data_IF_273957970103
#
_entry.id   IF_273957970103
#
_cell.length_a   1.000
_cell.length_b   1.000
_cell.length_c   1.000
_cell.angle_alpha   90.00
_cell.angle_beta   90.00
_cell.angle_gamma   90.00
#
_symmetry.space_group_name_H-M   'P 1'
#
loop_
_entity.id
_entity.type
_entity.pdbx_description
1 polymer ?
#
# COMPACT_ATOMS: atom_id res chain seq x y z
N UNK A 1 6.20 38.40 2.61
CA UNK A 1 5.78 37.38 0.75
C UNK A 1 5.61 35.80 1.27
N UNK A 2 5.91 35.39 2.86
CA UNK A 2 5.62 34.28 3.21
C UNK A 2 3.89 33.91 3.57
N UNK A 3 3.34 35.02 3.62
CA UNK A 3 1.75 34.67 3.64
C UNK A 3 0.77 34.91 2.52
N UNK A 4 1.32 35.38 1.71
CA UNK A 4 0.70 35.53 0.04
C UNK A 4 0.70 33.76 -0.72
N UNK A 5 1.55 33.25 -0.50
CA UNK A 5 2.06 31.62 -0.72
C UNK A 5 0.90 30.21 -0.55
N UNK A 6 -0.03 31.11 1.09
CA UNK A 6 -1.18 30.06 1.56
C UNK A 6 -2.02 30.54 0.97
N UNK A 7 -2.36 31.68 0.41
CA UNK A 7 -4.34 31.99 -0.14
C UNK A 7 -3.91 31.45 -1.39
N UNK A 8 -2.77 31.25 -2.32
CA UNK A 8 -3.40 30.83 -3.88
C UNK A 8 -3.34 29.09 -3.75
N UNK A 9 -3.63 28.37 -2.65
CA UNK A 9 -3.84 26.89 -2.81
C UNK A 9 -5.42 26.37 -2.11
N UNK A 10 -6.03 27.69 -1.89
CA UNK A 10 -7.46 26.78 -1.05
C UNK A 10 -8.04 27.22 -2.18
N UNK A 11 -8.32 26.39 -2.71
CA UNK A 11 -9.67 26.26 -3.90
C UNK A 11 -10.40 24.92 -3.64
N UNK A 12 -10.36 23.90 -2.65
CA UNK A 12 -10.89 22.93 -1.87
C UNK A 12 -9.81 22.43 -0.76
N UNK A 13 -9.92 23.19 0.73
CA UNK A 13 -9.73 22.49 1.70
C UNK A 13 -10.15 21.12 2.16
N UNK A 14 -10.12 19.82 1.58
CA UNK A 14 -10.76 18.89 1.95
C UNK A 14 -11.24 18.47 3.28
N UNK A 15 -12.65 18.49 3.44
CA UNK A 15 -12.99 18.31 4.65
C UNK A 15 -13.19 17.47 5.53
N UNK A 16 -12.30 17.16 6.61
CA UNK A 16 -11.60 15.39 7.24
C UNK A 16 -13.06 15.19 7.58
N UNK A 17 -13.72 13.98 7.98
CA UNK A 17 -14.22 13.58 9.42
C UNK A 17 -13.43 13.36 10.72
N UNK A 18 -13.87 14.06 11.95
CA UNK A 18 -12.45 14.06 12.75
C UNK A 18 -12.24 12.84 12.84
N UNK A 19 -12.78 12.04 12.81
CA UNK A 19 -12.13 10.47 12.94
C UNK A 19 -11.03 10.24 11.94
N UNK A 20 -10.81 10.72 10.41
CA UNK A 20 -9.85 11.01 9.44
C UNK A 20 -8.14 11.58 10.24
N UNK A 21 -9.17 12.82 10.95
CA UNK A 21 -8.02 14.35 11.58
C UNK A 21 -7.16 13.09 12.28
N UNK A 22 -7.88 12.39 12.92
CA UNK A 22 -7.30 11.71 14.55
C UNK A 22 -6.10 10.96 13.71
N UNK A 23 -6.67 9.81 12.75
CA UNK A 23 -5.89 9.13 12.42
C UNK A 23 -4.57 9.66 11.90
N UNK A 24 -4.77 10.39 10.87
CA UNK A 24 -3.59 11.50 10.47
C UNK A 24 -2.90 12.02 11.11
N UNK A 25 -3.44 12.67 11.93
CA UNK A 25 -2.07 13.44 13.56
C UNK A 25 -1.59 12.44 14.29
N UNK A 26 -2.03 10.87 13.94
CA UNK A 26 -0.97 9.82 14.97
C UNK A 26 -0.84 8.70 13.87
N UNK A 27 -0.45 9.35 12.76
CA UNK A 27 0.68 8.94 11.86
C UNK A 27 2.20 8.93 12.28
N UNK A 28 3.04 8.17 12.48
CA UNK A 28 4.04 8.10 12.76
C UNK A 28 5.00 7.60 12.03
N UNK A 29 4.57 6.64 11.00
CA UNK A 29 5.13 6.45 9.74
C UNK A 29 5.65 7.57 8.89
N UNK A 30 6.50 7.49 8.29
CA UNK A 30 7.00 8.40 7.05
C UNK A 30 6.49 9.09 6.29
N UNK A 31 6.24 10.81 6.48
CA UNK A 31 5.16 10.96 5.63
C UNK A 31 5.33 11.27 4.20
N UNK A 32 5.24 9.84 3.50
CA UNK A 32 5.22 9.76 2.02
C UNK A 32 4.54 10.54 1.00
N UNK A 33 3.59 12.08 1.39
CA UNK A 33 2.83 12.43 1.35
C UNK A 33 3.95 13.49 0.71
N UNK A 34 4.28 14.41 1.99
CA UNK A 34 5.64 15.40 1.69
C UNK A 34 6.45 14.75 0.08
N UNK A 35 7.03 13.86 0.44
CA UNK A 35 8.18 13.44 -0.29
C UNK A 35 7.03 13.36 -2.14
N UNK A 36 6.16 12.54 -2.03
CA UNK A 36 5.21 12.55 -3.07
C UNK A 36 5.08 14.05 -3.71
N UNK A 37 4.68 15.34 -2.97
CA UNK A 37 4.75 16.65 -3.56
C UNK A 37 6.35 16.64 -4.23
N UNK A 38 7.45 16.42 -3.90
CA UNK A 38 8.80 16.58 -4.45
C UNK A 38 9.30 16.05 -5.59
N UNK A 39 8.84 14.79 -5.33
CA UNK A 39 9.45 13.47 -6.61
C UNK A 39 8.38 13.26 -7.78
N UNK A 40 7.33 13.34 -7.23
CA UNK A 40 6.23 12.33 -8.08
C UNK A 40 5.83 13.67 -9.28
N UNK A 41 5.65 12.81 -10.21
CA UNK A 41 5.28 13.03 -11.81
C UNK A 41 4.23 12.94 -11.65
N UNK A 42 3.24 14.14 -12.20
CA UNK A 42 2.30 14.53 -12.46
C UNK A 42 1.82 13.61 -14.23
N UNK A 43 0.58 13.13 -14.42
CA UNK A 43 -0.02 12.56 -15.05
C UNK A 43 -0.66 13.76 -15.49
N UNK A 44 -1.14 14.20 -17.11
CA UNK A 44 -1.99 14.90 -17.47
C UNK A 44 -3.26 13.77 -18.01
N UNK A 45 -3.36 12.71 -18.20
CA UNK A 45 -4.57 11.56 -18.51
C UNK A 45 -5.16 11.85 -17.00
N UNK A 46 -6.65 12.13 -17.47
CA UNK A 46 -7.55 11.80 -16.17
C UNK A 46 -8.22 10.28 -16.08
N UNK A 47 -7.74 9.71 -14.99
CA UNK A 47 -8.62 8.17 -14.75
C UNK A 47 -10.11 8.21 -14.89
N UNK A 48 -10.99 7.66 -15.47
CA UNK A 48 -12.34 7.74 -15.39
C UNK A 48 -12.71 6.08 -15.07
N UNK A 49 -13.77 5.61 -14.84
CA UNK A 49 -14.76 4.72 -15.03
C UNK A 49 -14.38 3.43 -15.81
N UNK A 50 -13.46 4.05 -17.12
CA UNK A 50 -13.48 3.50 -18.08
C UNK A 50 -11.81 2.90 -18.02
N UNK A 51 -10.69 3.15 -17.26
CA UNK A 51 -10.21 2.48 -16.69
C UNK A 51 -10.30 1.88 -15.37
N UNK A 52 -11.57 1.79 -14.69
CA UNK A 52 -11.22 0.79 -13.60
C UNK A 52 -10.60 -0.58 -13.66
N UNK A 53 -10.57 -1.17 -12.66
CA UNK A 53 -10.29 -2.70 -12.68
C UNK A 53 -11.39 -3.00 -12.28
N UNK A 54 -11.87 -4.45 -12.40
CA UNK A 54 -12.33 -5.31 -12.05
C UNK A 54 -12.67 -5.50 -10.45
N UNK A 55 -13.81 -5.13 -9.93
CA UNK A 55 -13.89 -6.03 -8.38
C UNK A 55 -13.23 -6.94 -8.12
N UNK A 56 -13.28 -7.74 -8.79
CA UNK A 56 -12.26 -9.24 -8.30
C UNK A 56 -11.30 -9.46 -8.18
N UNK A 57 -10.65 -8.88 -9.38
CA UNK A 57 -9.21 -7.89 -8.75
C UNK A 57 -8.90 -7.47 -7.80
N UNK A 58 -9.05 -6.69 -6.96
CA UNK A 58 -9.57 -5.72 -6.11
C UNK A 58 -9.30 -6.65 -5.21
N UNK A 59 -10.41 -7.18 -4.73
CA UNK A 59 -10.32 -8.48 -3.85
C UNK A 59 -9.25 -9.35 -4.00
N UNK A 60 -8.87 -9.95 -5.13
CA UNK A 60 -7.50 -10.90 -4.73
C UNK A 60 -6.21 -9.85 -4.71
N UNK A 61 -6.10 -9.11 -4.62
CA UNK A 61 -5.32 -7.94 -4.21
C UNK A 61 -5.32 -7.82 -2.69
N UNK A 62 -6.36 -7.12 -2.24
CA UNK A 62 -6.71 -7.59 -0.52
C UNK A 62 -6.01 -8.64 -0.24
N UNK A 63 -6.49 -9.97 -0.75
CA UNK A 63 -5.85 -10.91 -0.13
C UNK A 63 -4.54 -11.13 -0.18
N UNK A 64 -3.96 -10.50 -1.33
CA UNK A 64 -2.44 -11.16 -1.08
C UNK A 64 -1.68 -9.41 -0.36
N UNK A 65 -2.63 -8.57 -0.15
CA UNK A 65 -2.27 -7.33 0.61
C UNK A 65 -2.14 -7.76 2.26
N UNK A 66 -2.55 -8.79 2.41
CA UNK A 66 -2.58 -9.63 4.23
C UNK A 66 -1.60 -10.23 4.45
N UNK A 67 -0.50 -10.89 3.28
CA UNK A 67 0.25 -11.61 3.35
C UNK A 67 1.66 -10.63 3.43
N UNK A 68 1.33 -9.36 3.03
CA UNK A 68 2.28 -7.97 2.62
C UNK A 68 2.64 -7.60 3.91
N UNK A 69 1.11 -7.58 4.85
CA UNK A 69 1.34 -6.59 5.55
C UNK A 69 1.53 -7.85 7.06
N UNK A 70 1.68 -8.97 7.00
CA UNK A 70 2.24 -9.48 7.78
C UNK A 70 3.78 -9.82 7.90
N UNK A 71 3.88 -10.00 6.50
CA UNK A 71 5.11 -9.80 6.31
C UNK A 71 6.70 -9.02 7.11
N UNK A 72 6.38 -8.16 7.75
CA UNK A 72 7.10 -7.05 8.61
C UNK A 72 6.92 -7.68 9.89
N UNK A 73 6.77 -9.25 9.96
CA UNK A 73 6.95 -9.96 11.28
C UNK A 73 7.02 -9.31 12.91
N UNK A 74 5.96 -8.14 12.42
CA UNK A 74 5.39 -7.32 13.91
C UNK A 74 5.39 -8.40 15.10
N UNK A 75 4.67 -9.34 15.38
CA UNK A 75 4.12 -10.64 16.05
C UNK A 75 5.13 -11.09 15.04
N UNK A 76 5.83 -12.82 15.76
CA UNK A 76 6.23 -13.48 14.73
C UNK A 76 5.23 -14.28 14.17
N UNK A 77 5.22 -14.59 12.84
CA UNK A 77 4.23 -15.16 12.17
C UNK A 77 3.59 -17.11 12.40
N UNK A 78 4.69 -17.08 13.41
CA UNK A 78 4.30 -18.50 13.97
C UNK A 78 3.35 -18.29 14.87
N UNK A 79 3.25 -17.21 15.42
CA UNK A 79 2.90 -16.87 16.78
C UNK A 79 1.38 -16.13 16.29
N UNK A 80 1.31 -15.46 15.36
CA UNK A 80 0.16 -15.40 13.98
C UNK A 80 -0.68 -16.51 13.75
N UNK A 81 0.12 -17.82 13.12
CA UNK A 81 -0.71 -18.60 12.72
C UNK A 81 -1.22 -19.81 14.00
N UNK A 82 -0.29 -19.65 15.08
CA UNK A 82 -1.08 -20.37 16.20
C UNK A 82 -2.09 -19.66 17.13
N UNK A 83 -2.16 -18.33 17.26
CA UNK A 83 -3.26 -17.96 17.27
C UNK A 83 -4.57 -17.34 16.29
N UNK A 84 -4.54 -18.08 14.85
CA UNK A 84 -5.79 -17.28 14.48
C UNK A 84 -6.87 -17.42 14.48
N UNK A 85 -7.67 -18.05 15.94
CA UNK A 85 -8.95 -18.32 16.40
C UNK A 85 -9.18 -17.22 17.03
N UNK A 86 -7.70 -16.19 17.67
CA UNK A 86 -8.07 -15.28 18.11
C UNK A 86 -8.31 -13.94 17.47
N UNK A 87 -7.32 -13.89 16.81
CA UNK A 87 -6.80 -12.80 15.91
C UNK A 87 -7.53 -12.21 14.59
N UNK A 88 -8.54 -13.50 14.34
CA UNK A 88 -9.71 -13.33 13.21
C UNK A 88 -11.18 -12.76 13.85
N UNK A 89 -11.31 -12.59 15.77
CA UNK A 89 -12.08 -12.37 16.09
C UNK A 89 -13.04 -10.54 15.73
N UNK A 90 -13.87 -10.76 15.88
CA UNK A 90 -14.60 -9.21 15.96
C UNK A 90 -13.50 -8.44 16.74
N UNK A 91 -13.03 -7.24 16.14
CA UNK A 91 -12.15 -6.04 16.80
C UNK A 91 -10.61 -6.61 17.52
N UNK A 92 -10.23 -7.54 16.38
CA UNK A 92 -8.74 -7.77 16.48
C UNK A 92 -8.14 -7.83 15.30
N UNK A 93 -6.99 -8.08 15.03
CA UNK A 93 -6.06 -7.02 13.84
C UNK A 93 -6.22 -8.04 12.80
N UNK A 94 -6.95 -8.79 12.93
CA UNK A 94 -7.28 -9.72 11.47
C UNK A 94 -8.73 -10.15 11.55
N UNK A 95 -9.07 -9.53 12.30
CA UNK A 95 -11.04 -9.44 11.91
C UNK A 95 -11.48 -10.23 10.45
N UNK A 96 -10.50 -9.65 9.15
CA UNK A 96 -11.00 -9.30 7.89
C UNK A 96 -10.15 -9.79 7.31
N UNK A 97 -9.32 -11.12 8.00
CA UNK A 97 -8.12 -11.71 6.85
C UNK A 97 -8.41 -13.30 7.12
N UNK A 98 -9.44 -13.44 6.26
CA UNK A 98 -10.10 -14.81 6.16
C UNK A 98 -8.86 -15.47 5.69
N UNK A 99 -8.32 -15.11 4.61
CA UNK A 99 -7.47 -15.13 3.87
C UNK A 99 -6.38 -15.57 4.22
N UNK A 100 -5.62 -15.63 5.23
CA UNK A 100 -4.58 -15.55 6.34
C UNK A 100 -5.33 -17.17 7.33
N UNK A 101 -6.64 -17.10 7.58
CA UNK A 101 -7.12 -18.62 8.15
C UNK A 101 -7.30 -19.54 7.37
N UNK A 102 -7.40 -19.05 5.93
CA UNK A 102 -7.74 -20.47 5.26
C UNK A 102 -6.24 -20.97 4.58
N UNK A 103 -5.16 -20.20 5.03
CA UNK A 103 -3.96 -20.98 4.61
C UNK A 103 -3.03 -21.60 5.22
N UNK A 104 -1.63 -21.89 5.22
CA UNK A 104 -0.89 -23.00 5.91
C UNK A 104 0.48 -22.32 5.97
N UNK A 105 0.97 -22.22 6.90
CA UNK A 105 2.33 -21.23 7.45
C UNK A 105 3.15 -22.43 6.95
N UNK A 106 4.13 -22.38 5.72
CA UNK A 106 4.82 -23.34 6.23
C UNK A 106 6.65 -23.25 6.32
N UNK A 107 6.87 -21.92 5.79
CA UNK A 107 8.41 -21.37 6.49
C UNK A 107 8.64 -19.92 6.56
N UNK A 108 9.04 -19.20 7.55
CA UNK A 108 9.45 -18.10 7.85
C UNK A 108 10.85 -18.19 7.26
N UNK A 109 11.46 -17.00 6.92
CA UNK A 109 12.92 -17.02 6.77
C UNK A 109 13.42 -15.15 6.44
N UNK A 110 14.85 -15.20 7.06
CA UNK A 110 15.33 -13.61 7.48
C UNK A 110 16.78 -13.98 6.43
N UNK A 111 16.60 -12.80 5.81
CA UNK A 111 17.50 -12.15 4.86
C UNK A 111 19.12 -11.75 5.86
N UNK A 112 20.07 -12.20 5.43
CA UNK A 112 21.36 -12.11 6.26
C UNK A 112 21.70 -9.84 6.05
N UNK A 113 20.59 -9.51 5.68
CA UNK A 113 21.37 -8.01 5.13
C UNK A 113 19.83 -7.32 6.00
N UNK A 114 20.59 -6.48 7.08
CA UNK A 114 19.00 -5.81 7.53
C UNK A 114 18.13 -6.76 8.40
N UNK A 115 18.21 -7.76 8.15
CA UNK A 115 17.50 -8.63 9.26
C UNK A 115 16.06 -8.73 8.74
N UNK A 116 15.81 -8.92 6.79
CA UNK A 116 14.66 -8.72 6.15
C UNK A 116 14.01 -10.27 6.42
N UNK A 117 12.46 -9.97 7.38
CA UNK A 117 12.00 -11.01 7.20
C UNK A 117 11.07 -11.36 5.75
N UNK A 118 11.16 -12.57 5.60
CA UNK A 118 9.83 -13.36 4.31
C UNK A 118 9.19 -14.27 5.14
N UNK A 119 8.22 -15.05 4.29
CA UNK A 119 7.61 -16.23 4.79
C UNK A 119 7.29 -16.81 3.82
N UNK A 120 6.89 -18.13 3.57
CA UNK A 120 6.29 -19.00 2.64
C UNK A 120 5.04 -19.34 3.13
N UNK A 121 3.61 -19.25 2.84
CA UNK A 121 2.25 -19.96 3.08
C UNK A 121 1.81 -20.64 2.00
N UNK A 122 0.82 -21.21 2.06
CA UNK A 122 0.07 -22.40 1.15
C UNK A 122 -1.49 -22.27 1.60
N UNK A 123 -1.90 -21.73 -0.01
CA UNK A 123 -3.69 -21.72 -0.09
C UNK A 123 -3.95 -23.07 -0.54
N UNK A 124 -4.48 -24.11 -0.25
CA UNK A 124 -4.40 -25.01 -1.12
C UNK A 124 -5.67 -24.73 -1.43
N UNK A 125 -6.75 -24.08 -1.30
CA UNK A 125 -8.34 -23.42 -2.58
C UNK A 125 -7.75 -22.85 -3.29
N UNK A 126 -6.55 -22.43 -3.46
CA UNK A 126 -6.16 -21.60 -4.65
C UNK A 126 -4.84 -22.53 -5.50
N UNK A 127 -4.60 -23.67 -4.47
CA UNK A 127 -3.30 -24.53 -5.15
C UNK A 127 -1.92 -23.18 -5.62
N UNK A 128 -1.88 -21.90 -4.33
CA UNK A 128 -1.00 -21.39 -4.41
C UNK A 128 -0.17 -21.00 -3.48
N UNK A 129 0.85 -21.17 -3.59
CA UNK A 129 2.55 -20.99 -2.65
C UNK A 129 2.45 -19.82 -2.72
N UNK A 130 2.29 -18.47 -1.70
CA UNK A 130 2.37 -17.38 -1.54
C UNK A 130 3.72 -17.27 -0.86
N UNK A 131 5.03 -16.45 -1.44
CA UNK A 131 6.03 -15.78 -0.77
C UNK A 131 5.93 -14.18 -0.49
N UNK A 132 5.83 -13.83 0.67
CA UNK A 132 5.54 -12.43 0.92
C UNK A 132 6.65 -11.86 1.94
N UNK A 133 7.37 -10.75 1.62
CA UNK A 133 8.56 -10.22 1.55
C UNK A 133 7.98 -9.01 1.93
N UNK A 134 8.73 -8.71 3.09
CA UNK A 134 9.26 -7.54 4.31
C UNK A 134 8.83 -5.84 3.49
N UNK A 135 8.76 -5.08 3.93
CA UNK A 135 9.75 -3.58 3.67
C UNK A 135 10.19 -3.31 4.86
N UNK A 136 11.08 -2.06 4.96
CA UNK A 136 11.95 -2.13 6.06
C UNK A 136 11.18 -0.90 6.82
N UNK A 137 10.58 -0.96 8.06
CA UNK A 137 9.58 -0.13 9.39
C UNK A 137 10.31 1.14 9.60
N UNK A 138 11.10 1.23 9.67
CA UNK A 138 12.39 2.84 9.55
C UNK A 138 12.30 3.39 7.90
N UNK A 139 11.00 3.20 7.31
CA UNK A 139 10.67 4.34 5.80
C UNK A 139 11.35 5.72 5.63
N UNK A 140 11.59 6.15 6.96
CA UNK A 140 11.86 7.37 7.29
C UNK A 140 13.29 7.80 6.62
N UNK A 141 14.36 6.67 7.23
CA UNK A 141 15.44 6.34 6.93
C UNK A 141 15.83 6.02 5.76
N UNK A 142 15.41 5.11 5.32
CA UNK A 142 15.13 4.53 3.44
C UNK A 142 15.34 5.92 2.48
N UNK A 143 13.47 6.88 2.92
CA UNK A 143 13.87 7.61 1.82
C UNK A 143 14.57 8.95 1.98
N UNK A 144 15.64 9.18 2.93
CA UNK A 144 16.41 9.76 3.22
C UNK A 144 18.26 9.15 2.91
N UNK A 145 17.95 7.46 3.12
CA UNK A 145 19.21 7.54 2.44
C UNK A 145 18.72 6.48 1.17
N UNK A 146 18.61 6.82 0.12
CA UNK A 146 18.50 6.44 -1.18
C UNK A 146 19.20 7.26 -1.73
N UNK A 147 20.67 6.83 -1.43
CA UNK A 147 22.30 7.48 -1.77
C UNK A 147 22.01 7.02 -3.65
N UNK A 148 22.06 7.82 -4.07
CA UNK A 148 22.14 7.99 -5.11
C UNK A 148 22.93 6.88 -6.16
N UNK A 149 23.14 5.69 -5.83
CA UNK A 149 24.04 4.91 -6.04
C UNK A 149 23.24 3.38 -6.84
N UNK A 150 23.60 3.86 -8.44
CA UNK A 150 23.06 2.33 -8.99
C UNK A 150 24.60 1.89 -8.67
N UNK A 151 24.32 0.12 -9.16
CA UNK A 151 25.31 -0.58 -9.29
C UNK A 151 25.15 -1.92 -10.33
N UNK A 152 26.02 -2.43 -10.98
CA UNK A 152 25.77 -3.49 -11.83
C UNK A 152 25.27 -4.53 -11.26
N UNK A 153 24.04 -4.78 -12.54
CA UNK A 153 23.13 -6.11 -12.38
C UNK A 153 23.72 -7.21 -13.38
N UNK A 154 23.72 -8.46 -13.23
CA UNK A 154 24.62 -9.32 -13.89
C UNK A 154 23.46 -9.65 -14.82
N UNK A 155 22.43 -9.49 -15.05
CA UNK A 155 21.50 -9.59 -15.98
C UNK A 155 21.78 -9.38 -17.56
N UNK A 156 22.52 -8.05 -17.83
CA UNK A 156 22.84 -7.78 -18.66
C UNK A 156 23.89 -6.66 -18.91
N UNK A 157 24.80 -6.80 -20.16
CA UNK A 157 25.73 -5.06 -20.20
C UNK A 157 25.14 -3.98 -20.17
N UNK A 158 25.18 -3.07 -18.99
CA UNK A 158 24.65 -1.91 -18.70
C UNK A 158 23.87 -2.05 -17.78
N UNK A 159 23.12 -2.94 -17.52
CA UNK A 159 21.92 -3.07 -16.02
C UNK A 159 22.78 -2.30 -15.57
N UNK A 160 21.60 -1.78 -14.85
CA UNK A 160 22.25 -1.01 -13.29
C UNK A 160 20.64 -1.36 -13.07
N UNK A 161 20.83 -1.43 -11.10
CA UNK A 161 19.96 -1.46 -10.33
C UNK A 161 20.57 -0.57 -8.96
N UNK A 162 19.51 -0.34 -8.28
CA UNK A 162 19.74 0.56 -7.10
C UNK A 162 20.53 -0.75 -5.94
N UNK A 163 21.74 0.12 -5.39
CA UNK A 163 22.65 -0.59 -4.64
C UNK A 163 22.32 -1.20 -3.36
N UNK A 164 21.20 -0.35 -2.83
CA UNK A 164 20.27 -0.83 -1.46
C UNK A 164 19.72 -2.12 -2.02
N UNK A 165 18.87 -1.92 -2.38
CA UNK A 165 17.48 -3.25 -2.77
C UNK A 165 19.00 -4.36 -3.14
N UNK A 166 20.13 -3.74 -4.22
CA UNK A 166 20.63 -5.43 -4.73
C UNK A 166 21.62 -6.05 -3.33
N UNK A 167 21.89 -4.95 -2.60
CA UNK A 167 22.40 -5.59 -1.02
C UNK A 167 21.45 -6.16 -0.37
N UNK A 168 20.51 -5.68 -0.32
CA UNK A 168 19.29 -6.49 0.76
C UNK A 168 18.48 -7.86 -0.33
N UNK A 169 18.08 -7.77 -1.68
CA UNK A 169 18.34 -8.89 -2.19
C UNK A 169 18.97 -10.13 -1.99
N UNK A 170 20.29 -9.80 -2.46
CA UNK A 170 21.28 -10.90 -2.30
C UNK A 170 21.75 -11.09 -1.00
N UNK A 171 21.14 -11.11 0.08
CA UNK A 171 21.45 -11.57 1.37
C UNK A 171 20.21 -12.08 1.67
N UNK A 172 18.84 -11.63 0.96
CA UNK A 172 17.62 -12.85 0.98
C UNK A 172 17.73 -13.61 0.03
N UNK A 173 18.59 -13.67 -0.74
CA UNK A 173 18.09 -14.82 -2.24
C UNK A 173 18.55 -16.39 -2.06
N UNK A 174 19.31 -16.60 -1.03
CA UNK A 174 19.46 -18.16 -0.63
C UNK A 174 18.23 -18.66 0.42
N UNK A 175 17.91 -17.78 1.17
CA UNK A 175 16.87 -18.27 2.34
C UNK A 175 15.92 -17.90 1.37
N UNK A 176 15.20 -17.30 0.61
CA UNK A 176 13.95 -17.60 -0.22
C UNK A 176 13.64 -18.54 -1.08
N UNK A 177 14.81 -18.73 -2.08
CA UNK A 177 14.98 -19.90 -2.50
C UNK A 177 15.47 -21.00 -2.24
N UNK A 178 15.51 -21.35 -0.70
CA UNK A 178 15.62 -22.38 0.13
C UNK A 178 13.82 -23.08 0.63
N UNK A 179 13.46 -21.73 0.62
CA UNK A 179 11.70 -21.87 1.66
C UNK A 179 11.24 -22.26 -0.03
N UNK A 180 11.64 -21.94 -1.08
CA UNK A 180 10.45 -22.19 -2.17
C UNK A 180 10.66 -23.52 -3.10
N UNK A 181 11.92 -23.68 -2.47
CA UNK A 181 12.73 -25.45 -3.26
C UNK A 181 11.89 -25.93 -2.03
N UNK A 182 11.89 -25.70 -0.81
CA UNK A 182 11.27 -26.60 0.59
C UNK A 182 10.02 -27.16 0.22
N UNK A 183 9.17 -25.93 0.19
CA UNK A 183 7.72 -25.50 -0.28
C UNK A 183 7.27 -26.70 -1.38
N UNK A 184 7.59 -26.68 -2.34
CA UNK A 184 7.71 -27.07 -4.12
C UNK A 184 7.81 -28.66 -3.58
N UNK A 185 8.97 -29.71 -2.93
CA UNK A 185 8.46 -30.36 -2.60
C UNK A 185 7.95 -31.22 -1.23
N UNK A 186 7.60 -30.08 -0.35
CA UNK A 186 6.53 -30.44 0.67
C UNK A 186 4.93 -30.94 0.42
N UNK A 187 4.59 -29.87 -0.93
CA UNK A 187 3.30 -29.64 -1.86
C UNK A 187 3.77 -30.17 -3.03
N UNK A 188 4.56 -30.95 -3.01
CA UNK A 188 4.55 -31.97 -4.35
C UNK A 188 3.40 -32.53 -5.03
N UNK A 189 3.31 -31.62 -6.43
CA UNK A 189 1.85 -31.65 -7.41
C UNK A 189 0.94 -31.03 -6.91
N UNK A 190 1.20 -29.99 -6.05
CA UNK A 190 -0.36 -29.24 -5.25
C UNK A 190 -0.80 -28.24 -5.97
N UNK A 191 0.71 -27.68 -5.92
CA UNK A 191 0.96 -26.01 -6.34
C UNK A 191 1.06 -25.87 -7.55
N UNK A 192 0.53 -25.04 -8.34
CA UNK A 192 -0.10 -24.75 -9.64
C UNK A 192 0.29 -23.46 -9.90
N UNK A 193 0.35 -22.30 -8.87
CA UNK A 193 0.68 -20.93 -8.76
C UNK A 193 1.74 -20.78 -7.51
N UNK A 194 2.51 -20.20 -7.98
CA UNK A 194 3.83 -19.13 -6.84
C UNK A 194 3.50 -17.89 -7.22
N UNK A 195 2.37 -17.11 -6.13
CA UNK A 195 2.44 -15.79 -5.80
C UNK A 195 3.67 -15.34 -4.80
N UNK A 196 4.16 -14.29 -5.22
CA UNK A 196 5.20 -13.27 -4.94
C UNK A 196 4.58 -12.01 -4.37
N UNK A 197 4.46 -11.16 -3.16
CA UNK A 197 4.38 -10.30 -2.90
C UNK A 197 4.92 -9.63 -2.00
N UNK A 198 4.80 -8.17 -1.98
CA UNK A 198 5.43 -7.08 -0.99
C UNK A 198 4.91 -5.70 -0.74
N UNK A 199 4.76 -5.04 0.35
CA UNK A 199 5.09 -3.97 0.38
C UNK A 199 6.03 -3.00 0.64
N UNK A 200 6.26 -1.78 0.00
CA UNK A 200 7.63 -0.90 -0.44
C UNK A 200 8.74 -1.54 -1.05
N UNK A 201 9.85 -1.79 -0.13
CA UNK A 201 10.85 -2.21 -0.25
C UNK A 201 10.91 -3.77 -0.52
N UNK A 202 9.99 -4.76 0.43
CA UNK A 202 9.33 -6.21 -0.40
C UNK A 202 8.82 -6.09 -1.49
N UNK A 203 8.61 -5.03 -2.15
CA UNK A 203 8.72 -4.83 -3.53
C UNK A 203 9.16 -4.97 -4.16
N UNK A 204 10.44 -4.40 -4.19
CA UNK A 204 11.74 -4.03 -4.54
C UNK A 204 12.20 -5.57 -4.96
N UNK A 205 12.49 -6.27 -3.34
CA UNK A 205 12.92 -7.45 -3.77
C UNK A 205 11.99 -8.73 -3.92
N UNK A 206 10.85 -8.36 -4.19
CA UNK A 206 10.15 -9.25 -4.89
C UNK A 206 9.90 -8.60 -6.56
N UNK A 207 10.40 -8.23 -7.46
CA UNK A 207 10.64 -7.94 -8.52
C UNK A 207 11.99 -8.36 -8.44
N UNK A 208 12.96 -8.54 -8.09
CA UNK A 208 13.97 -8.89 -8.12
C UNK A 208 14.23 -10.31 -7.91
N UNK A 209 14.01 -10.88 -6.62
CA UNK A 209 13.02 -12.63 -6.81
C UNK A 209 12.47 -13.36 -7.87
N UNK A 210 11.65 -12.47 -8.52
CA UNK A 210 10.84 -12.80 -9.76
C UNK A 210 11.41 -12.74 -10.87
N UNK A 211 12.45 -11.70 -11.39
CA UNK A 211 13.31 -11.77 -12.37
C UNK A 211 14.90 -12.88 -12.43
N UNK A 212 15.04 -12.94 -11.27
CA UNK A 212 15.92 -14.00 -10.66
C UNK A 212 15.50 -15.67 -11.03
N UNK A 213 14.37 -15.91 -11.10
CA UNK A 213 13.31 -16.62 -10.86
C UNK A 213 13.36 -17.34 -12.10
N UNK A 214 13.09 -16.14 -13.20
CA UNK A 214 12.23 -16.25 -15.05
C UNK A 214 13.87 -16.76 -15.42
N UNK A 215 15.06 -16.01 -15.30
CA UNK A 215 16.28 -15.58 -16.05
C UNK A 215 16.93 -17.24 -15.20
N UNK A 216 16.88 -17.98 -14.47
CA UNK A 216 17.88 -19.35 -13.82
C UNK A 216 16.80 -20.45 -14.40
N UNK A 217 15.70 -20.43 -14.18
CA UNK A 217 14.68 -21.23 -14.28
C UNK A 217 14.81 -22.29 -13.18
N UNK A 218 15.69 -22.77 -12.72
CA UNK A 218 16.10 -23.75 -12.21
C UNK A 218 14.93 -24.60 -10.95
N UNK A 219 14.29 -23.95 -10.55
CA UNK A 219 13.00 -24.05 -9.13
C UNK A 219 11.64 -23.88 -10.19
N UNK A 220 11.47 -23.27 -11.14
CA UNK A 220 10.38 -23.44 -12.04
C UNK A 220 9.78 -24.37 -12.62
N UNK A 221 9.09 -25.19 -12.11
CA UNK A 221 8.42 -26.18 -12.95
C UNK A 221 7.89 -25.91 -14.06
N UNK A 222 7.66 -26.57 -15.19
CA UNK A 222 6.98 -26.64 -16.67
C UNK A 222 5.85 -26.27 -16.30
N UNK A 223 5.47 -25.23 -16.50
CA UNK A 223 3.45 -24.49 -16.60
C UNK A 223 3.18 -23.85 -15.11
N UNK A 224 4.08 -23.99 -14.05
CA UNK A 224 3.72 -23.06 -12.84
C UNK A 224 3.72 -21.64 -12.96
N UNK A 225 2.29 -21.89 -12.72
CA UNK A 225 1.94 -20.08 -13.09
C UNK A 225 2.75 -18.84 -11.78
N UNK A 226 3.11 -17.86 -12.45
CA UNK A 226 3.51 -16.99 -11.17
C UNK A 226 2.40 -15.05 -11.25
N UNK A 227 2.58 -15.11 -9.99
CA UNK A 227 1.75 -13.81 -9.99
C UNK A 227 2.30 -13.18 -8.96
N UNK A 228 2.99 -11.89 -9.49
CA UNK A 228 3.87 -11.41 -8.77
C UNK A 228 2.81 -9.58 -8.64
N UNK A 229 2.40 -9.91 -7.38
CA UNK A 229 1.34 -8.59 -6.99
C UNK A 229 2.20 -7.38 -5.83
N UNK A 230 2.77 -6.47 -5.58
CA UNK A 230 3.16 -5.11 -5.18
C UNK A 230 2.65 -4.17 -5.07
N UNK A 231 3.16 -3.54 -3.55
CA UNK A 231 2.11 -2.14 -3.13
C UNK A 231 3.06 -1.62 -3.04
N UNK A 232 2.66 -0.10 -3.44
CA UNK A 232 4.02 0.81 -2.81
C UNK A 232 5.34 0.65 -3.72
N UNK A 233 5.47 0.01 -4.45
CA UNK A 233 6.95 -0.58 -4.72
C UNK A 233 7.82 1.00 -5.37
N UNK A 234 8.75 0.77 -4.68
CA UNK A 234 9.90 1.67 -5.22
C UNK A 234 10.35 1.58 -6.93
N UNK A 235 11.42 2.19 -7.73
CA UNK A 235 11.60 2.21 -8.87
C UNK A 235 13.01 0.78 -8.35
N UNK A 236 12.99 0.00 -9.37
CA UNK A 236 14.01 -0.85 -8.69
C UNK A 236 15.45 -0.46 -9.81
N UNK A 237 15.41 0.16 -11.10
CA UNK A 237 16.73 0.14 -11.75
C UNK A 237 16.65 0.99 -12.95
N UNK A 238 17.56 0.82 -13.60
CA UNK A 238 17.37 1.65 -14.48
C UNK A 238 16.78 0.73 -15.90
N UNK A 239 16.55 1.91 -17.09
CA UNK A 239 15.72 1.09 -18.49
C UNK A 239 16.30 0.41 -18.82
N UNK A 240 17.16 -0.38 -18.71
CA UNK A 240 18.14 -1.70 -19.48
C UNK A 240 17.67 -2.67 -18.21
N UNK A 241 17.55 -2.69 -17.09
CA UNK A 241 17.25 -4.14 -16.24
C UNK A 241 15.73 -3.71 -16.62
N UNK A 242 14.61 -2.79 -16.61
CA UNK A 242 13.50 -2.89 -16.78
C UNK A 242 12.94 -2.96 -18.14
N UNK A 243 13.62 -3.17 -19.44
CA UNK A 243 13.51 -3.64 -20.33
C UNK A 243 14.13 -5.65 -20.45
N UNK A 244 14.88 -5.90 -19.48
CA UNK A 244 14.87 -7.17 -19.18
C UNK A 244 14.10 -8.33 -18.79
N UNK A 245 13.00 -7.33 -17.54
CA UNK A 245 12.60 -7.51 -16.44
C UNK A 245 10.93 -8.09 -17.94
N UNK A 246 10.91 -7.11 -18.52
CA UNK A 246 9.50 -7.03 -19.68
C UNK A 246 9.86 -8.57 -20.73
N UNK A 247 11.47 -8.23 -20.83
CA UNK A 247 11.49 -9.19 -21.90
C UNK A 247 11.25 -10.68 -21.78
N UNK A 248 11.88 -11.22 -19.74
CA UNK A 248 11.95 -12.34 -19.48
C UNK A 248 10.10 -12.60 -19.41
N UNK A 249 9.48 -11.64 -18.55
CA UNK A 249 7.71 -11.71 -18.77
C UNK A 249 6.71 -12.64 -19.95
N UNK A 250 7.58 -11.91 -20.71
CA UNK A 250 7.23 -11.82 -22.33
C UNK A 250 7.11 -13.49 -23.09
N UNK A 251 8.63 -13.39 -22.83
CA UNK A 251 8.94 -14.99 -23.57
C UNK A 251 8.19 -15.61 -22.52
N UNK A 252 8.87 -15.87 -20.85
CA UNK A 252 8.00 -16.67 -20.50
C UNK A 252 5.77 -17.56 -20.56
N UNK A 253 5.62 -16.00 -21.26
CA UNK A 253 4.13 -16.00 -21.48
C UNK A 253 3.82 -16.54 -23.39
N UNK A 254 5.09 -16.21 -23.52
CA UNK A 254 4.64 -16.53 -25.16
C UNK A 254 5.39 -18.54 -25.25
N UNK A 255 5.96 -18.95 -23.38
CA UNK A 255 6.01 -20.28 -23.79
C UNK A 255 4.89 -21.21 -23.12
N UNK A 256 3.89 -20.48 -22.18
CA UNK A 256 3.67 -21.18 -21.01
C UNK A 256 2.01 -20.48 -21.13
N UNK A 257 2.20 -19.68 -21.92
CA UNK A 257 0.52 -18.90 -22.34
C UNK A 257 0.70 -17.66 -21.41
N UNK A 258 -0.61 -16.31 -22.04
CA UNK A 258 -0.68 -15.51 -21.19
C UNK A 258 -0.89 -14.88 -19.54
N UNK A 259 -1.79 -15.92 -19.56
CA UNK A 259 -2.32 -16.18 -17.62
C UNK A 259 -0.68 -16.80 -17.28
N UNK A 260 -0.11 -17.71 -17.66
CA UNK A 260 1.61 -18.18 -17.32
C UNK A 260 2.04 -17.04 -16.40
N UNK A 261 2.30 -15.85 -16.53
CA UNK A 261 2.94 -14.47 -15.62
C UNK A 261 1.73 -13.19 -15.65
N UNK A 262 1.06 -13.21 -14.25
CA UNK A 262 0.81 -11.98 -13.92
C UNK A 262 1.20 -11.01 -13.15
N UNK A 263 1.42 -9.68 -13.62
CA UNK A 263 2.29 -8.59 -12.82
C UNK A 263 1.30 -7.45 -12.65
N UNK A 264 1.12 -7.62 -10.72
CA UNK A 264 0.38 -6.17 -10.36
C UNK A 264 1.23 -5.29 -9.98
N UNK A 265 1.23 -4.04 -10.21
CA UNK A 265 2.11 -3.23 -9.44
C UNK A 265 1.04 -1.95 -9.22
N UNK A 266 0.82 -1.88 -7.59
CA UNK A 266 -0.11 -1.42 -7.05
C UNK A 266 0.77 0.50 -6.32
N UNK A 267 0.01 1.82 -7.25
CA UNK A 267 0.17 2.79 -6.70
C UNK A 267 -0.86 3.12 -6.21
N UNK A 268 -0.72 4.07 -4.75
CA UNK A 268 -1.97 4.92 -4.14
C UNK A 268 -1.91 5.97 -4.07
N UNK A 269 -2.86 7.17 -4.14
CA UNK A 269 -2.93 8.91 -4.06
C UNK A 269 -1.74 8.82 -2.65
N UNK A 270 -0.95 9.89 -3.11
CA UNK A 270 -0.19 10.66 -1.89
C UNK A 270 1.51 9.97 -1.79
N UNK A 271 1.14 8.60 -2.45
CA UNK A 271 2.35 7.97 -1.78
C UNK A 271 3.74 8.43 -3.07
N UNK A 272 4.61 8.75 -2.15
CA UNK A 272 5.75 9.26 -2.71
C UNK A 272 7.00 8.00 -3.16
N UNK A 273 6.45 7.07 -2.27
CA UNK A 273 7.54 5.64 -2.27
C UNK A 273 7.71 4.89 -3.78
N UNK A 274 6.57 5.17 -4.59
CA UNK A 274 6.27 5.09 -6.03
C UNK A 274 7.45 5.61 -6.62
N UNK A 275 6.93 6.75 -6.56
CA UNK A 275 8.53 7.77 -7.04
C UNK A 275 9.51 8.02 -6.58
N UNK A 276 9.76 7.45 -5.61
CA UNK A 276 11.35 6.89 -5.35
C UNK A 276 12.21 5.29 -6.03
N UNK A 277 13.34 5.44 -6.25
CA UNK A 277 14.17 7.09 -6.67
C UNK A 277 13.76 7.24 -8.41
N UNK A 278 13.83 9.25 -8.03
CA UNK A 278 13.19 9.75 -9.51
C UNK A 278 13.19 9.48 -10.55
N UNK A 279 12.53 9.65 -11.25
CA UNK A 279 12.49 9.76 -13.19
C UNK A 279 13.59 9.87 -13.71
N UNK A 280 13.62 11.29 -13.24
CA UNK A 280 14.77 12.08 -13.60
C UNK A 280 16.60 11.73 -13.09
N UNK A 281 16.65 11.14 -12.41
CA UNK A 281 18.14 10.42 -11.93
C UNK A 281 17.86 8.81 -13.08
N UNK A 282 17.08 8.68 -14.07
CA UNK A 282 17.27 7.24 -14.75
C UNK A 282 16.63 6.01 -14.47
N UNK A 283 16.25 6.06 -13.23
CA UNK A 283 15.39 4.98 -12.72
C UNK A 283 14.37 4.50 -13.51
N UNK A 284 13.44 3.54 -13.65
CA UNK A 284 12.13 2.94 -13.97
C UNK A 284 11.99 1.90 -13.87
N UNK A 285 10.36 2.17 -13.79
CA UNK A 285 9.32 1.27 -13.00
C UNK A 285 9.85 -0.29 -13.97
N UNK A 286 9.62 -1.59 -13.66
CA UNK A 286 9.61 -2.28 -14.50
C UNK A 286 8.02 -2.52 -15.01
N UNK A 287 7.59 -2.72 -14.37
CA UNK A 287 5.42 -2.58 -15.13
C UNK A 287 5.35 -1.43 -15.91
N UNK A 288 4.82 -2.02 -17.35
CA UNK A 288 4.32 -1.08 -18.06
C UNK A 288 3.10 -0.50 -17.50
N UNK A 289 2.30 -1.43 -17.16
CA UNK A 289 0.41 -1.20 -17.22
C UNK A 289 0.45 -1.25 -15.32
N UNK A 290 0.91 -0.13 -14.53
CA UNK A 290 0.61 -0.32 -13.24
C UNK A 290 -0.75 -0.06 -12.76
N UNK A 291 -1.24 0.00 -11.84
CA UNK A 291 -2.42 -0.35 -11.21
C UNK A 291 -2.41 0.95 -10.26
N UNK A 292 -3.63 2.08 -10.17
CA UNK A 292 -3.94 3.45 -9.07
C UNK A 292 -4.80 2.91 -8.57
N UNK A 293 -4.64 3.32 -7.40
CA UNK A 293 -5.47 2.18 -6.36
C UNK A 293 -6.11 4.51 -5.96
N UNK A 294 -7.24 4.22 -6.07
CA UNK A 294 -7.68 6.05 -5.59
C UNK A 294 -9.41 5.88 -4.89
N UNK A 295 -9.59 6.43 -3.67
CA UNK A 295 -10.36 6.25 -2.94
C UNK A 295 -10.79 4.86 -2.42
N UNK A 296 -11.80 4.09 -2.62
CA UNK A 296 -11.62 2.32 -2.91
C UNK A 296 -11.86 1.59 -3.86
N UNK A 297 -11.37 2.58 -5.23
CA UNK A 297 -11.28 1.52 -6.79
C UNK A 297 -9.89 1.83 -6.68
N UNK A 298 -9.91 0.61 -8.02
CA UNK A 298 -8.17 0.29 -8.42
C UNK A 298 -8.81 0.79 -9.97
N UNK A 299 -7.78 1.24 -10.51
CA UNK A 299 -7.77 1.91 -11.96
C UNK A 299 -6.49 1.52 -12.64
N UNK A 300 -6.78 1.07 -13.97
CA UNK A 300 -5.58 0.40 -15.02
C UNK A 300 -4.71 1.40 -15.14
N UNK A 301 -3.84 2.06 -15.05
CA UNK A 301 -2.76 3.24 -15.70
C UNK A 301 -2.57 2.91 -17.20
N UNK A 302 -2.87 3.81 -18.05
CA UNK A 302 -2.28 3.78 -19.47
C UNK A 302 -0.58 3.47 -19.73
N UNK A 303 -0.03 2.81 -20.62
CA UNK A 303 0.69 2.23 -20.60
C UNK A 303 1.76 3.46 -20.95
N UNK A 304 1.51 4.66 -21.64
CA UNK A 304 2.59 5.73 -21.62
C UNK A 304 2.34 6.49 -20.35
N UNK A 305 1.53 5.90 -19.51
CA UNK A 305 1.61 7.05 -18.50
C UNK A 305 1.99 6.38 -16.98
N UNK A 306 2.91 5.18 -16.97
CA UNK A 306 3.58 4.48 -16.33
C UNK A 306 4.48 4.82 -15.35
N UNK A 307 4.95 6.25 -15.54
CA UNK A 307 6.34 6.49 -14.68
C UNK A 307 5.65 7.63 -13.99
N UNK A 308 4.47 7.93 -14.23
CA UNK A 308 3.50 8.92 -13.27
C UNK A 308 3.48 8.36 -12.15
N UNK A 309 3.40 9.22 -10.87
CA UNK A 309 2.75 8.53 -9.59
C UNK A 309 1.72 9.40 -8.96
N UNK A 310 1.34 10.27 -9.66
CA UNK A 310 0.02 10.81 -9.37
C UNK A 310 -1.07 11.56 -10.53
N UNK A 311 -2.02 11.17 -10.48
CA UNK A 311 -3.27 10.88 -11.30
C UNK A 311 -4.23 12.32 -10.63
N UNK A 312 -5.26 12.35 -11.21
CA UNK A 312 -6.22 13.07 -11.81
C UNK A 312 -7.21 11.37 -11.94
N UNK A 313 -8.41 11.76 -11.01
CA UNK A 313 -9.37 10.70 -11.10
C UNK A 313 -10.68 11.16 -11.12
N UNK A 314 -11.53 11.12 -12.15
CA UNK A 314 -12.88 11.98 -12.29
C UNK A 314 -13.62 10.64 -12.22
N UNK A 315 -14.04 10.60 -11.00
CA UNK A 315 -15.32 9.79 -9.88
C UNK A 315 -16.63 10.43 -10.61
N UNK A 316 -17.59 9.68 -11.17
CA UNK A 316 -19.23 10.07 -10.77
C UNK A 316 -19.85 10.47 -9.53
N UNK A 317 -20.58 11.44 -9.71
CA UNK A 317 -21.02 12.37 -8.66
C UNK A 317 -21.49 11.04 -7.10
N UNK A 318 -21.95 9.64 -7.36
CA UNK A 318 -22.42 8.70 -6.44
C UNK A 318 -21.05 8.39 -5.52
N UNK A 319 -19.72 8.53 -6.26
CA UNK A 319 -18.56 8.18 -5.86
C UNK A 319 -17.66 9.25 -4.92
N UNK A 320 -18.24 10.54 -5.59
CA UNK A 320 -18.08 11.86 -4.69
C UNK A 320 -18.36 11.76 -3.47
N UNK A 321 -19.53 11.45 -3.46
CA UNK A 321 -20.62 10.96 -2.46
C UNK A 321 -20.73 10.18 -1.49
N UNK A 322 -19.35 8.89 -1.63
CA UNK A 322 -18.88 8.45 -1.30
C UNK A 322 -17.77 8.53 0.05
N UNK A 323 -17.89 8.88 1.29
CA UNK A 323 -16.64 9.26 2.50
C UNK A 323 -15.58 8.14 1.48
N UNK A 324 -14.38 8.87 1.20
CA UNK A 324 -13.60 8.63 0.89
C UNK A 324 -13.01 7.79 1.94
N UNK A 325 -12.49 6.80 2.58
CA UNK A 325 -11.57 6.01 4.14
C UNK A 325 -10.79 6.97 4.48
N UNK A 326 -9.60 7.03 3.60
CA UNK A 326 -8.58 7.55 3.69
C UNK A 326 -8.22 8.78 2.19
N UNK A 327 -9.23 9.58 2.85
CA UNK A 327 -9.25 10.83 1.31
C UNK A 327 -7.08 11.45 1.49
N UNK A 328 -6.90 11.49 2.00
CA UNK A 328 -5.33 11.91 1.64
C UNK A 328 -4.12 10.64 1.07
N UNK A 329 -4.72 9.65 1.55
CA UNK A 329 -4.06 8.61 0.46
C UNK A 329 -3.04 8.32 1.53
N UNK A 330 -1.62 7.61 0.71
CA UNK A 330 -0.60 7.68 1.45
C UNK A 330 -0.39 6.00 1.52
N UNK A 331 0.91 5.93 1.92
CA UNK A 331 1.93 4.81 1.67
C UNK A 331 1.47 3.58 2.54
N UNK A 332 0.53 3.92 3.77
CA UNK A 332 0.39 2.67 4.31
C UNK A 332 -0.98 2.71 4.27
N UNK A 333 -1.59 2.79 3.13
CA UNK A 333 -2.97 2.95 3.37
C UNK A 333 -3.70 1.97 1.87
N UNK A 334 -2.86 0.67 1.55
CA UNK A 334 -3.22 -0.17 -0.02
C UNK A 334 -4.48 -0.83 0.94
N UNK A 335 -5.44 -1.07 -0.32
CA UNK A 335 -6.69 -2.34 0.25
C UNK A 335 -7.16 -1.48 1.21
N UNK A 336 -7.50 -0.06 1.24
CA UNK A 336 -8.27 -0.21 2.07
C UNK A 336 -8.02 0.03 3.67
N UNK A 337 -6.88 -0.49 4.09
CA UNK A 337 -6.17 -0.82 5.20
C UNK A 337 -5.20 0.63 5.81
N UNK A 338 -5.23 0.40 7.32
CA UNK A 338 -4.29 1.12 7.99
C UNK A 338 -3.42 0.25 8.33
N UNK A 339 -2.31 0.36 7.65
CA UNK A 339 -0.73 -0.98 7.87
C UNK A 339 -0.77 -0.52 9.00
N UNK A 340 -0.22 0.76 9.59
CA UNK A 340 0.32 1.41 10.98
C UNK A 340 -0.67 0.84 12.04
N UNK A 341 -2.02 0.85 12.14
CA UNK A 341 -3.01 0.81 12.79
C UNK A 341 -2.88 -0.57 13.15
N UNK A 342 -2.58 -1.38 12.08
CA UNK A 342 -2.75 -3.34 12.19
C UNK A 342 -1.15 -3.09 12.66
N UNK A 343 0.05 -2.80 12.87
CA UNK A 343 1.06 -3.15 12.75
C UNK A 343 1.07 -3.03 14.49
N UNK A 344 0.61 -1.56 14.80
CA UNK A 344 0.27 -1.28 16.58
C UNK A 344 -0.67 -2.24 17.28
N UNK A 345 -1.50 -2.26 16.63
CA UNK A 345 -2.67 -3.42 17.27
C UNK A 345 -1.82 -4.99 17.53
N UNK A 346 -1.42 -5.18 16.68
CA UNK A 346 -0.63 -6.53 16.90
C UNK A 346 0.50 -6.24 17.92
N UNK A 347 1.29 -5.67 17.74
CA UNK A 347 2.52 -4.89 18.53
C UNK A 347 1.85 -5.39 20.03
N UNK A 348 1.03 -4.29 20.00
CA UNK A 348 0.35 -4.55 21.67
C UNK A 348 -0.06 -6.27 22.06
N UNK A 349 -0.95 -6.76 21.50
CA UNK A 349 -1.17 -8.04 21.45
C UNK A 349 0.16 -9.07 21.38
N UNK A 350 1.31 -8.97 20.65
CA UNK A 350 2.23 -9.69 21.17
C UNK A 350 3.59 -9.66 21.88
N UNK A 351 3.00 -7.81 22.60
CA UNK A 351 4.30 -7.69 24.05
C UNK A 351 2.61 -8.03 25.44
N UNK A 352 1.51 -8.60 25.06
CA UNK A 352 1.13 -8.34 26.62
C UNK A 352 0.31 -9.65 26.52
N UNK A 353 0.28 -10.45 25.30
CA UNK A 353 -0.22 -12.00 25.20
C UNK A 353 0.02 -12.55 26.29
N UNK A 354 -0.93 -13.03 26.66
CA UNK A 354 -0.80 -13.87 28.44
C UNK A 354 -1.06 -13.79 29.56
N UNK A 355 -0.97 -11.97 29.91
CA UNK A 355 -0.79 -11.66 31.07
C UNK A 355 -2.41 -11.48 31.24
N UNK A 356 -2.51 -12.05 32.61
CA UNK A 356 -4.18 -11.76 33.18
C UNK A 356 -4.70 -10.44 32.69
N UNK A 357 -6.08 -10.93 32.04
CA UNK A 357 -7.37 -9.90 31.52
C UNK A 357 -6.77 -9.23 29.95
N UNK A 358 -5.39 -9.42 30.36
CA UNK A 358 -5.15 -8.79 28.53
C UNK A 358 -6.11 -8.30 27.34
N UNK A 359 -7.11 -9.57 27.27
CA UNK A 359 -7.96 -9.41 26.01
C UNK A 359 -9.01 -8.29 26.08
N UNK A 360 -9.34 -7.91 27.64
CA UNK A 360 -10.16 -7.03 27.88
C UNK A 360 -9.71 -5.96 27.62
N UNK A 361 -8.78 -5.36 28.51
CA UNK A 361 -7.46 -4.09 28.19
C UNK A 361 -7.83 -3.66 26.73
N UNK A 362 -7.09 -5.38 25.81
CA UNK A 362 -6.84 -4.78 24.63
C UNK A 362 -8.30 -4.18 23.68
N UNK A 363 -9.25 -5.11 24.12
CA UNK A 363 -10.34 -4.11 23.27
C UNK A 363 -11.29 -3.28 23.95
N UNK A 364 -11.29 -2.97 25.34
CA UNK A 364 -11.37 -1.64 25.99
C UNK A 364 -10.14 -0.64 24.97
N UNK A 365 -9.51 -0.79 25.28
CA UNK A 365 -8.57 0.24 24.48
C UNK A 365 -8.89 0.75 22.49
N UNK A 366 -9.16 -0.65 21.72
CA UNK A 366 -9.84 -0.33 20.05
C UNK A 366 -11.13 0.43 20.32
N UNK A 367 -11.88 -0.08 21.49
CA UNK A 367 -13.45 0.82 21.58
C UNK A 367 -13.13 2.36 21.79
N UNK A 368 -12.71 2.43 23.00
CA UNK A 368 -12.08 3.95 23.46
C UNK A 368 -10.98 4.63 22.15
N UNK A 369 -10.41 4.19 21.56
CA UNK A 369 -10.33 4.93 20.56
C UNK A 369 -10.88 5.01 19.17
N UNK A 370 -11.87 4.18 18.83
CA UNK A 370 -13.04 4.33 18.06
C UNK A 370 -13.99 5.73 18.87
N UNK A 371 -14.42 4.98 20.05
CA UNK A 371 -15.22 6.53 20.66
C UNK A 371 -14.37 7.78 20.66
N UNK A 372 -13.42 7.80 21.24
CA UNK A 372 -12.94 9.79 20.91
C UNK A 372 -12.63 9.90 19.40
N UNK A 373 -12.53 8.93 18.68
CA UNK A 373 -12.54 9.66 16.93
C UNK A 373 -14.20 10.05 16.96
N UNK A 374 -15.07 9.61 17.43
CA UNK A 374 -16.59 9.68 16.96
C UNK A 374 -16.95 10.82 17.83
N UNK A 375 -16.15 11.30 19.28
CA UNK A 375 -16.21 12.27 20.36
C UNK A 375 -16.37 13.51 19.48
N UNK A 376 -14.85 13.37 19.10
CA UNK A 376 -14.29 14.14 18.59
C UNK A 376 -15.13 14.80 16.79
N UNK A 377 -15.56 13.89 16.53
CA UNK A 377 -16.70 13.85 15.23
C UNK A 377 -17.87 15.20 15.79
N UNK A 378 -18.42 14.80 17.01
CA UNK A 378 -19.89 15.17 17.61
C UNK A 378 -19.62 16.82 18.23
N UNK A 379 -18.45 17.03 18.96
CA UNK A 379 -17.77 18.44 19.65
C UNK A 379 -17.75 19.09 18.22
N UNK A 380 -17.36 18.91 17.63
CA UNK A 380 -17.01 19.99 16.08
C UNK A 380 -17.95 20.28 15.26
N UNK A 381 -19.08 19.29 15.40
CA UNK A 381 -20.07 19.51 14.62
C UNK A 381 -21.18 20.66 15.96
N UNK A 382 -21.15 20.45 17.64
CA UNK A 382 -21.85 21.53 18.33
C UNK A 382 -21.26 22.64 18.31
N UNK A 383 -19.86 22.94 18.08
CA UNK A 383 -19.19 23.96 17.47
C UNK A 383 -19.55 24.37 16.53
N UNK A 384 -19.42 24.28 15.19
CA UNK A 384 -20.21 25.15 14.13
C UNK A 384 -21.30 24.99 13.86
N UNK A 385 -22.43 24.22 14.54
CA UNK A 385 -23.87 24.64 14.90
C UNK A 385 -24.14 25.92 15.93
N UNK A 386 -23.02 26.74 17.12
CA UNK A 386 -23.07 27.63 17.82
C UNK A 386 -22.10 28.55 16.97
N UNK A 387 -21.33 28.28 16.29
CA UNK A 387 -20.60 29.26 15.39
C UNK A 387 -21.80 29.84 14.07
N UNK A 388 -22.71 28.96 13.64
CA UNK A 388 -23.51 29.99 12.80
C UNK A 388 -24.08 31.59 12.96
N UNK A 389 -23.89 32.21 12.12
CA UNK A 389 -23.87 33.65 12.51
C UNK A 389 -25.80 33.51 13.05
N UNK A 390 -25.84 34.59 13.63
CA UNK A 390 -27.07 34.83 14.50
C UNK A 390 -27.52 35.92 13.16
N UNK A 391 -28.67 35.51 11.98
CA UNK A 391 -29.19 36.55 11.43
C UNK A 391 -30.01 37.50 12.45
N UNK A 392 -29.08 38.34 11.62
CA UNK A 392 -29.53 39.69 11.83
C UNK A 392 -30.86 40.28 11.95
N UNK A 393 -32.00 40.37 12.06
CA UNK A 393 -33.17 40.44 11.13
C UNK A 393 -33.18 41.37 10.85
N UNK A 394 -33.48 41.67 9.72
CA UNK A 394 -33.80 43.42 8.92
C UNK A 394 -34.82 44.19 10.10
N UNK A 395 -34.17 45.19 10.12
CA UNK A 395 -35.15 45.97 10.69
C UNK A 395 -36.11 46.71 10.06
N UNK A 396 -37.56 46.65 10.20
CA UNK A 396 -38.40 46.36 9.52
C UNK A 396 -38.93 48.08 9.28
N UNK A 397 -39.18 49.26 8.99
CA UNK A 397 -39.59 50.32 8.65
C UNK A 397 -40.68 50.41 9.61
N UNK A 398 -40.92 51.44 10.07
CA UNK A 398 -41.88 52.03 10.89
C UNK A 398 -42.34 53.82 10.32
N UNK A 399 -43.32 53.99 9.53
CA UNK A 399 -43.81 55.00 9.46
C UNK A 399 -43.91 55.99 10.21
N UNK A 400 -43.59 57.18 10.39
CA UNK A 400 -44.62 58.56 11.08
C UNK A 400 -44.69 59.60 9.99
N UNK A 401 -45.59 59.88 9.36
CA UNK A 401 -45.95 61.28 8.27
C UNK A 401 -45.88 61.91 9.88
N UNK A 402 -45.44 63.62 9.37
CA UNK A 402 -46.05 64.70 9.71
C UNK A 402 -45.27 65.88 8.71
N UNK A 403 -46.30 66.07 7.94
CA UNK A 403 -46.32 67.90 7.06
C UNK A 403 -45.92 69.08 8.11
N UNK A 404 -45.46 70.39 7.00
CA UNK A 404 -46.15 71.56 7.22
C UNK A 404 -44.85 71.96 6.48
N UNK A 405 -45.11 73.11 5.81
CA UNK A 405 -44.47 74.05 5.43
C UNK A 405 -43.44 75.65 4.86
N UNK A 406 -43.32 75.61 4.04
CA UNK A 406 -43.43 77.15 3.49
C UNK A 406 -41.86 77.29 3.60
N UNK A 407 -41.46 78.11 2.00
CA UNK A 407 -40.87 79.06 1.53
C UNK A 407 -39.37 78.40 1.03
#
# INVERSE_FOLDING_TARGET
MFSYVGRLLSRDALELAPAQKYMYDHESLGNFRVISRIVATRSRYVLTSKDAAPSELQRELAELGHFSELAYNVMPVEMVYSNLELLTQPGFPLEDAEVIKDSQLLQSFVGSVANLPGFTAYRSARKQLVVAISGTRTLKHVAYDFRNQMTRHPACKKCLVHKGFWKLYLGLKAPVMTAIRDALMEKAGEIEELAITGHSMGGAMSYLLALDLLLEKEILLPGLRIKLAVFGSPRVGNKRLARVWRKAVDDYRMEYGQEALLEYSVKIYNDGATSLPPHSWKYRHFTKTPLYHYGSRLYRVPSSECEHGVFRVSVGEEEERRRLQFPRGGHGYYNDRDMESFANRLSWIAEHMGEEGWKERYLEQVKAREELAEAQAVTKKRWKAIARPIVRRPSGSETTKVDDARQ
#
